data_IF_784361348443
#
_entry.id   IF_784361348443
#
_cell.length_a   1.000
_cell.length_b   1.000
_cell.length_c   1.000
_cell.angle_alpha   90.00
_cell.angle_beta   90.00
_cell.angle_gamma   90.00
#
_symmetry.space_group_name_H-M   'P 1'
#
loop_
_entity.id
_entity.type
_entity.pdbx_description
1 polymer ?
#
# COMPACT_ATOMS: atom_id res chain seq x y z
N UNK A 1 -15.31 -5.00 9.16
CA UNK A 1 -13.43 -4.96 8.91
C UNK A 1 -13.79 -3.20 8.64
N UNK A 2 -12.65 -3.13 9.22
CA UNK A 2 -11.98 -1.71 9.35
C UNK A 2 -11.73 -1.34 8.06
N UNK A 3 -12.29 0.20 7.80
CA UNK A 3 -12.31 0.74 6.51
C UNK A 3 -10.60 1.41 6.57
N UNK A 4 -10.07 1.01 5.54
CA UNK A 4 -8.70 1.86 4.99
C UNK A 4 -8.59 3.09 4.55
N UNK A 5 -7.89 3.51 5.28
CA UNK A 5 -8.39 5.43 5.09
C UNK A 5 -6.77 5.95 4.31
N UNK A 6 -5.72 5.18 4.88
CA UNK A 6 -4.68 5.73 4.35
C UNK A 6 -3.59 4.14 4.38
N UNK A 7 -3.09 4.27 2.96
CA UNK A 7 -2.27 3.21 2.74
C UNK A 7 -0.77 4.03 2.80
N UNK A 8 0.76 3.48 3.42
CA UNK A 8 1.77 3.61 2.72
C UNK A 8 2.41 3.14 1.93
N UNK A 9 3.39 3.13 1.00
CA UNK A 9 3.66 2.21 0.19
C UNK A 9 5.25 2.66 0.05
N UNK A 10 6.57 1.25 0.52
CA UNK A 10 7.73 1.52 0.13
C UNK A 10 7.96 0.56 -1.32
N UNK A 11 8.64 1.10 -2.06
CA UNK A 11 9.23 0.68 -3.32
C UNK A 11 10.54 -0.21 -3.53
N UNK A 12 10.00 -1.62 -3.44
CA UNK A 12 11.71 -2.62 -4.03
C UNK A 12 11.03 -2.86 -5.53
N UNK A 13 12.45 -3.72 -6.06
CA UNK A 13 12.13 -3.57 -7.80
C UNK A 13 11.13 -4.74 -8.12
N UNK A 14 10.73 -5.47 -6.85
CA UNK A 14 9.80 -6.93 -7.57
C UNK A 14 8.85 -6.58 -6.40
N UNK A 15 9.09 -6.34 -4.87
CA UNK A 15 8.07 -6.40 -3.96
C UNK A 15 7.73 -5.16 -3.91
N UNK A 16 6.67 -4.64 -2.97
CA UNK A 16 6.06 -3.62 -2.64
C UNK A 16 5.89 -3.61 -1.18
N UNK A 17 6.24 -3.17 -0.09
CA UNK A 17 5.83 -3.26 0.95
C UNK A 17 4.93 -2.24 1.26
N UNK A 18 3.47 -2.76 1.96
CA UNK A 18 2.29 -2.27 1.95
C UNK A 18 2.01 -1.51 3.16
N UNK A 19 1.63 -0.89 4.22
CA UNK A 19 1.60 -0.52 5.47
C UNK A 19 -0.30 0.35 5.48
N UNK A 20 -1.16 -0.20 5.84
CA UNK A 20 -2.74 0.56 5.68
C UNK A 20 -2.98 0.66 7.25
N UNK A 21 -3.45 1.98 7.41
CA UNK A 21 -4.41 2.06 8.53
C UNK A 21 -5.28 2.77 8.20
N UNK A 22 -6.51 2.56 9.33
CA UNK A 22 -7.97 2.63 9.89
C UNK A 22 -7.97 3.93 10.11
N UNK A 23 -9.05 4.94 10.06
CA UNK A 23 -9.58 6.34 10.94
C UNK A 23 -9.06 6.42 11.98
N UNK A 24 -8.84 5.48 12.59
CA UNK A 24 -7.80 5.61 14.31
C UNK A 24 -6.61 5.66 14.32
N UNK A 25 -6.19 5.71 13.29
CA UNK A 25 -4.38 4.80 12.67
C UNK A 25 -3.83 3.82 13.59
N UNK A 26 -4.71 2.89 13.23
CA UNK A 26 -4.69 1.65 13.92
C UNK A 26 -3.71 1.03 12.58
N UNK A 27 -3.22 -0.26 12.70
CA UNK A 27 -2.45 -0.66 11.09
C UNK A 27 -3.84 -2.04 11.22
N UNK A 28 -4.16 -1.86 9.94
CA UNK A 28 -5.26 -2.80 9.63
C UNK A 28 -4.48 -4.11 8.42
N UNK A 29 -3.70 -3.88 7.96
CA UNK A 29 -2.67 -4.32 6.67
C UNK A 29 -0.91 -3.95 6.62
N UNK A 30 -0.15 -5.11 7.11
CA UNK A 30 0.78 -4.90 7.27
C UNK A 30 1.65 -6.21 6.00
N UNK A 31 1.76 -6.02 4.61
CA UNK A 31 2.40 -6.96 3.84
C UNK A 31 3.33 -6.69 3.13
N UNK A 32 4.13 -7.06 2.51
CA UNK A 32 4.83 -7.79 0.89
C UNK A 32 3.80 -8.25 -0.19
N UNK A 33 3.67 -7.47 -1.02
CA UNK A 33 3.16 -7.52 -2.71
C UNK A 33 3.89 -7.67 -3.37
N UNK A 34 4.11 -9.13 -4.27
CA UNK A 34 4.65 -9.29 -5.34
C UNK A 34 4.56 -7.65 -6.54
N UNK A 35 5.36 -7.11 -7.63
CA UNK A 35 5.03 -6.26 -8.30
C UNK A 35 3.60 -6.79 -9.20
N UNK A 36 3.73 -7.95 -9.86
CA UNK A 36 2.61 -8.57 -10.65
C UNK A 36 1.32 -7.89 -9.30
N UNK A 37 1.24 -8.35 -8.60
CA UNK A 37 -0.11 -8.38 -7.27
C UNK A 37 -0.46 -7.24 -6.96
N UNK A 38 0.95 -5.80 -6.75
CA UNK A 38 0.49 -4.78 -6.64
C UNK A 38 -0.63 -3.85 -7.28
N UNK A 39 -1.06 -3.93 -8.40
CA UNK A 39 -1.82 -3.43 -8.94
C UNK A 39 -3.32 -3.76 -8.57
N UNK A 40 -3.47 -5.56 -8.69
CA UNK A 40 -4.42 -6.23 -8.60
C UNK A 40 -5.20 -6.10 -6.78
N UNK A 41 -4.36 -5.81 -5.92
CA UNK A 41 -4.61 -5.39 -4.54
C UNK A 41 -5.35 -4.39 -4.47
N UNK A 42 -4.53 -2.96 -5.10
CA UNK A 42 -4.95 -1.58 -5.09
C UNK A 42 -6.91 -1.49 -5.85
N UNK A 43 -6.81 -2.16 -6.57
CA UNK A 43 -7.85 -2.36 -7.72
C UNK A 43 -8.91 -3.27 -6.70
N UNK A 44 -8.72 -3.83 -5.32
CA UNK A 44 -9.87 -3.93 -4.73
C UNK A 44 -10.25 -3.50 -3.35
N UNK A 45 -9.73 -2.32 -3.11
CA UNK A 45 -9.93 -1.36 -2.71
C UNK A 45 -10.48 -0.16 -2.84
N UNK A 46 -11.65 0.20 -1.61
CA UNK A 46 -11.91 1.54 -1.38
C UNK A 46 -11.36 2.95 -1.87
N UNK A 47 -11.40 3.87 -2.51
CA UNK A 47 -10.41 4.82 -2.50
C UNK A 47 -10.30 5.39 -1.30
N UNK A 48 -9.19 6.12 -1.11
CA UNK A 48 -8.75 6.26 0.09
C UNK A 48 -7.10 7.05 -0.03
N UNK A 49 -6.77 7.79 0.96
CA UNK A 49 -5.19 8.33 0.40
C UNK A 49 -4.10 6.96 0.24
N UNK A 50 -3.21 7.74 -0.44
CA UNK A 50 -1.82 6.80 -0.50
C UNK A 50 -0.68 7.61 -1.12
N UNK A 51 -0.10 7.28 0.36
CA UNK A 51 1.29 7.58 0.07
C UNK A 51 2.61 7.05 -0.30
N UNK A 52 3.37 7.34 -1.67
CA UNK A 52 4.09 6.69 -1.84
C UNK A 52 5.59 6.80 -1.84
N UNK A 53 6.71 5.54 -0.97
CA UNK A 53 8.03 6.35 -1.38
C UNK A 53 8.39 6.95 -2.72
N UNK A 54 9.38 7.95 -2.57
CA UNK A 54 10.05 8.24 -4.02
C UNK A 54 11.61 7.31 -3.70
N UNK A 55 11.36 7.14 -4.70
CA UNK A 55 12.30 6.00 -4.74
C UNK A 55 13.22 6.26 -6.69
N UNK A 56 14.66 6.54 -6.41
CA UNK A 56 15.43 7.67 -6.98
C UNK A 56 15.62 6.04 -8.55
N UNK A 57 15.16 4.75 -7.92
CA UNK A 57 15.39 4.08 -9.41
C UNK A 57 14.13 3.74 -10.01
N UNK A 58 12.72 4.44 -9.82
CA UNK A 58 11.68 4.36 -10.40
C UNK A 58 11.65 5.40 -11.61
N UNK A 59 12.54 4.37 -12.38
CA UNK A 59 12.11 5.29 -14.10
C UNK A 59 11.35 4.46 -15.27
#
# INVERSE_FOLDING_TARGET
MEKITRVGVDLAKNVMQVHAVDAAERVVVRKAIARERFVIWFANLEPCLVAMEACSAAH
#
